data_IF_453016526059
#
_entry.id   IF_453016526059
#
_cell.length_a   1.000
_cell.length_b   1.000
_cell.length_c   1.000
_cell.angle_alpha   90.00
_cell.angle_beta   90.00
_cell.angle_gamma   90.00
#
_symmetry.space_group_name_H-M   'P 1'
#
loop_
_entity.id
_entity.type
_entity.pdbx_description
1 polymer ?
#
# COMPACT_ATOMS: atom_id res chain seq x y z
N UNK A 1 1.94 11.92 -13.24
CA UNK A 1 2.05 11.87 -11.35
C UNK A 1 0.74 11.25 -10.72
N UNK A 2 0.72 10.45 -10.18
CA UNK A 2 -0.35 9.75 -9.21
C UNK A 2 -0.83 10.78 -7.91
N UNK A 3 1.02 11.30 -7.66
CA UNK A 3 0.71 12.43 -6.85
C UNK A 3 -0.32 13.70 -6.81
N UNK A 4 -1.04 13.73 -7.96
CA UNK A 4 -1.84 14.94 -8.34
C UNK A 4 -3.27 14.73 -7.44
N UNK A 5 -3.44 13.26 -8.00
CA UNK A 5 -4.95 12.79 -7.50
C UNK A 5 -5.16 12.33 -5.89
N UNK A 6 -3.73 11.81 -5.56
CA UNK A 6 -3.72 11.83 -4.04
C UNK A 6 -3.11 13.16 -3.40
N UNK A 7 -2.63 14.11 -3.64
CA UNK A 7 -1.75 15.57 -3.06
C UNK A 7 -3.21 16.30 -2.98
N UNK A 8 -4.00 15.82 -4.08
CA UNK A 8 -5.36 17.01 -4.08
C UNK A 8 -6.17 16.29 -2.79
N UNK A 9 -6.69 14.81 -3.09
CA UNK A 9 -6.93 14.12 -1.78
C UNK A 9 -6.76 14.40 -0.58
N UNK A 10 -5.54 14.81 0.02
CA UNK A 10 -4.71 15.20 1.41
C UNK A 10 -5.16 16.52 1.47
N UNK A 11 -4.61 17.52 0.48
CA UNK A 11 -5.05 18.72 0.63
C UNK A 11 -6.38 18.83 0.98
N UNK A 12 -7.57 18.69 0.27
CA UNK A 12 -8.70 18.78 0.66
C UNK A 12 -9.19 18.48 1.95
N UNK A 13 -8.58 17.16 2.25
CA UNK A 13 -8.84 16.69 3.96
C UNK A 13 -7.97 17.16 4.89
N UNK A 14 -6.95 18.22 4.65
CA UNK A 14 -6.38 19.36 5.74
C UNK A 14 -5.37 18.13 6.37
N UNK A 15 -4.94 17.24 5.22
CA UNK A 15 -3.86 16.39 6.26
C UNK A 15 -2.43 16.77 5.73
N UNK A 16 -1.27 17.10 7.24
CA UNK A 16 -0.58 17.13 6.72
C UNK A 16 0.44 16.45 6.41
N UNK A 17 1.20 16.51 5.39
CA UNK A 17 2.24 15.70 4.36
C UNK A 17 3.75 16.11 3.77
N UNK A 18 4.56 15.25 3.68
CA UNK A 18 5.92 15.50 3.07
C UNK A 18 6.27 14.83 1.96
N UNK A 19 6.67 14.90 0.82
CA UNK A 19 6.89 14.46 0.23
C UNK A 19 8.38 14.22 -0.57
N UNK A 20 9.06 13.25 -0.26
CA UNK A 20 10.80 12.94 -0.38
C UNK A 20 11.09 12.45 -1.27
N UNK A 21 12.08 12.56 -2.51
CA UNK A 21 12.34 12.26 -3.54
C UNK A 21 13.14 10.92 -3.03
N UNK A 22 13.79 9.87 -3.77
CA UNK A 22 14.44 9.12 -3.21
C UNK A 22 14.83 8.60 -4.42
N UNK A 23 16.43 7.86 -4.54
CA UNK A 23 17.24 6.92 -5.89
C UNK A 23 16.03 5.84 -6.01
N UNK A 24 15.74 5.17 -7.06
CA UNK A 24 14.62 4.34 -7.89
C UNK A 24 15.45 3.05 -6.40
N UNK A 25 14.43 2.23 -6.07
CA UNK A 25 14.96 1.00 -5.48
C UNK A 25 13.95 -0.20 -5.09
N UNK A 26 13.83 -1.52 -5.58
CA UNK A 26 13.09 -2.56 -5.75
C UNK A 26 12.22 -2.96 -4.87
N UNK A 27 12.31 -2.24 -3.69
CA UNK A 27 11.79 -3.60 -2.40
C UNK A 27 11.21 -1.57 -1.83
N UNK A 28 10.26 -1.85 -1.07
CA UNK A 28 9.68 -0.92 -0.22
C UNK A 28 10.71 -1.00 1.10
N UNK A 29 11.33 -2.18 1.40
CA UNK A 29 12.49 -1.95 2.49
C UNK A 29 13.56 -0.89 2.15
N UNK A 30 14.41 -1.47 1.16
CA UNK A 30 15.28 -0.64 0.40
C UNK A 30 14.98 0.81 0.53
N UNK A 31 13.96 1.35 0.27
CA UNK A 31 13.42 2.55 0.19
C UNK A 31 13.43 3.72 1.37
N UNK A 32 13.05 2.33 2.41
CA UNK A 32 12.94 2.63 3.79
C UNK A 32 14.65 2.96 4.46
N UNK A 33 15.83 2.25 4.12
CA UNK A 33 16.75 2.09 3.97
C UNK A 33 17.23 3.31 3.53
N UNK A 34 17.46 3.79 2.72
CA UNK A 34 17.68 4.97 1.49
C UNK A 34 16.90 6.13 2.35
N UNK A 35 15.86 6.46 2.43
CA UNK A 35 15.28 7.28 3.22
C UNK A 35 15.92 7.36 4.60
N UNK A 36 16.26 6.67 6.22
CA UNK A 36 16.70 6.17 6.88
C UNK A 36 15.18 6.06 7.87
N UNK A 37 14.06 5.39 7.17
CA UNK A 37 12.90 5.51 7.75
C UNK A 37 12.94 4.13 8.52
N UNK A 38 12.55 4.10 9.88
CA UNK A 38 12.44 2.60 10.40
C UNK A 38 11.27 1.54 9.48
N UNK A 39 11.59 0.38 9.15
CA UNK A 39 10.99 -0.14 8.16
C UNK A 39 9.22 -0.64 8.79
N UNK A 40 9.29 -0.26 9.84
CA UNK A 40 7.75 -0.24 10.44
C UNK A 40 6.91 0.88 10.14
N UNK A 41 7.79 1.93 10.18
CA UNK A 41 6.92 3.36 9.21
C UNK A 41 6.89 3.48 8.46
N UNK A 42 7.65 2.47 7.37
CA UNK A 42 7.35 2.38 5.59
C UNK A 42 6.02 1.26 5.64
N UNK A 43 5.25 1.42 5.39
CA UNK A 43 3.90 1.10 5.02
C UNK A 43 4.51 0.73 3.09
N UNK A 44 3.98 -0.51 2.82
CA UNK A 44 3.72 -0.94 1.42
C UNK A 44 2.32 -1.94 1.36
N UNK A 45 2.07 -1.59 0.25
CA UNK A 45 0.83 -1.97 -0.51
C UNK A 45 0.93 -3.25 -1.51
N UNK A 46 0.11 -4.47 -0.97
CA UNK A 46 0.22 -5.42 -1.79
C UNK A 46 -1.11 -5.74 -2.22
N UNK A 47 -1.59 -6.15 -3.59
CA UNK A 47 -2.79 -5.86 -4.01
C UNK A 47 -3.15 -7.34 -4.23
N UNK A 48 -4.43 -7.98 -3.67
CA UNK A 48 -4.87 -9.15 -3.53
C UNK A 48 -6.16 -9.32 -4.06
N UNK A 49 -6.55 -10.63 -4.26
CA UNK A 49 -7.84 -11.06 -4.71
C UNK A 49 -8.63 -11.51 -3.42
N UNK A 50 -9.68 -11.01 -3.24
CA UNK A 50 -10.13 -11.76 -2.23
C UNK A 50 -11.70 -12.01 -2.86
N UNK A 51 -11.77 -13.09 -3.08
CA UNK A 51 -13.44 -13.34 -3.35
C UNK A 51 -13.70 -13.16 -4.53
N UNK A 52 -12.74 -12.97 -5.63
CA UNK A 52 -12.81 -12.54 -6.67
C UNK A 52 -13.14 -10.89 -7.00
N UNK A 53 -12.42 -10.35 -5.77
CA UNK A 53 -12.42 -8.75 -5.77
C UNK A 53 -11.06 -8.66 -5.65
N UNK A 54 -10.67 -7.36 -6.49
CA UNK A 54 -9.17 -6.87 -6.05
C UNK A 54 -9.22 -5.84 -4.41
N UNK A 55 -8.53 -6.18 -4.15
CA UNK A 55 -8.13 -5.39 -2.44
C UNK A 55 -6.92 -4.93 -2.21
N UNK A 56 -6.86 -3.98 -1.53
CA UNK A 56 -5.16 -3.52 -1.12
C UNK A 56 -5.13 -3.78 0.62
N UNK A 57 -3.95 -4.85 0.92
CA UNK A 57 -2.87 -5.01 1.92
C UNK A 57 -2.05 -4.21 2.43
N UNK A 58 -2.46 -3.79 3.13
CA UNK A 58 -1.44 -2.46 3.76
C UNK A 58 -1.00 -3.09 5.18
N UNK A 59 1.02 -3.11 5.07
CA UNK A 59 1.56 -3.95 5.98
C UNK A 59 2.78 -2.71 6.03
N UNK A 60 3.73 -2.86 6.80
CA UNK A 60 4.90 -2.48 7.00
C UNK A 60 6.08 -3.44 6.22
N UNK A 61 6.99 -2.60 5.51
CA UNK A 61 7.88 -2.63 4.23
C UNK A 61 8.77 -4.21 5.32
N UNK A 62 9.44 -4.13 6.15
CA UNK A 62 9.82 -5.49 7.42
C UNK A 62 8.82 -6.49 7.02
N UNK A 63 7.65 -6.61 6.81
CA UNK A 63 6.63 -7.95 7.03
C UNK A 63 6.76 -8.48 5.66
N UNK A 64 5.78 -9.68 5.83
CA UNK A 64 5.07 -10.21 4.82
C UNK A 64 3.82 -10.32 4.61
N UNK A 65 2.89 -10.50 3.49
CA UNK A 65 1.82 -10.90 3.94
C UNK A 65 1.74 -12.38 3.80
N UNK A 66 0.83 -12.88 4.91
CA UNK A 66 0.53 -14.09 4.27
C UNK A 66 -0.97 -14.03 4.09
N UNK A 67 -1.35 -14.58 2.94
CA UNK A 67 -2.65 -14.72 2.42
C UNK A 67 -3.86 -16.01 3.44
N UNK A 68 -3.51 -16.56 3.96
CA UNK A 68 -3.94 -17.65 5.16
C UNK A 68 -3.99 -16.56 6.28
N UNK A 69 -3.69 -15.99 6.77
CA UNK A 69 -3.80 -14.96 7.56
C UNK A 69 -5.12 -14.12 7.47
N UNK A 70 -4.99 -13.69 6.42
CA UNK A 70 -5.45 -12.10 5.54
C UNK A 70 -7.38 -13.34 5.30
N UNK A 71 -7.32 -14.23 4.67
CA UNK A 71 -8.25 -15.23 4.35
C UNK A 71 -9.32 -15.21 6.01
N UNK A 72 -8.64 -15.65 6.69
CA UNK A 72 -9.20 -16.04 8.78
C UNK A 72 -9.57 -15.34 8.80
N UNK A 73 -8.79 -13.68 9.08
CA UNK A 73 -9.32 -12.07 9.50
C UNK A 73 -10.40 -12.00 8.69
N UNK A 74 -10.35 -11.67 7.60
CA UNK A 74 -11.45 -11.68 6.92
C UNK A 74 -12.70 -12.48 6.65
N UNK A 75 -12.85 -13.63 7.28
CA UNK A 75 -13.64 -14.66 7.20
C UNK A 75 -13.78 -15.27 5.58
N UNK A 76 -12.98 -15.30 4.60
CA UNK A 76 -13.18 -15.21 3.31
C UNK A 76 -13.28 -16.55 2.69
N UNK A 77 -13.69 -16.74 1.56
CA UNK A 77 -13.22 -18.31 1.28
C UNK A 77 -12.47 -18.55 0.60
N UNK A 78 -11.61 -17.37 -0.47
CA UNK A 78 -10.46 -17.37 -1.20
C UNK A 78 -9.67 -16.18 -0.73
N UNK A 79 -8.32 -15.79 -0.71
CA UNK A 79 -7.25 -14.65 -0.85
C UNK A 79 -6.18 -15.56 -1.47
N UNK A 80 -5.60 -14.72 -2.42
CA UNK A 80 -4.99 -14.44 -3.39
C UNK A 80 -3.61 -13.55 -3.42
N UNK A 81 -2.61 -13.25 -3.71
CA UNK A 81 -2.43 -12.16 -4.53
C UNK A 81 -2.11 -12.05 -6.13
N UNK A 82 -2.36 -10.71 -5.90
CA UNK A 82 -2.72 -10.61 -7.60
C UNK A 82 -0.99 -10.44 -8.57
N UNK A 83 -1.39 -10.85 -9.52
CA UNK A 83 -0.33 -10.44 -10.13
C UNK A 83 -0.53 -8.99 -11.24
N UNK A 84 1.01 -8.53 -11.31
CA UNK A 84 0.84 -7.22 -11.55
C UNK A 84 -0.05 -6.84 -12.95
N UNK A 85 -0.30 -8.06 -13.47
CA UNK A 85 -1.28 -8.35 -14.88
C UNK A 85 -2.61 -8.13 -14.61
N UNK A 86 -3.06 -8.39 -13.30
CA UNK A 86 -4.11 -8.00 -13.31
C UNK A 86 -4.59 -6.71 -12.89
N UNK A 87 -3.65 -6.09 -12.21
CA UNK A 87 -4.25 -4.77 -11.42
C UNK A 87 -3.50 -3.48 -12.18
N UNK A 88 -2.69 -3.69 -12.79
CA UNK A 88 -1.97 -2.65 -13.71
C UNK A 88 -2.88 -1.66 -14.62
N UNK A 89 -3.74 -1.79 -14.83
CA UNK A 89 -4.70 -1.12 -15.71
C UNK A 89 -5.28 -0.23 -14.50
N UNK A 90 -5.25 -0.40 -13.73
CA UNK A 90 -5.65 -0.02 -12.20
C UNK A 90 -5.15 1.71 -11.91
N UNK A 91 -3.90 1.43 -12.35
CA UNK A 91 -2.84 2.26 -11.67
C UNK A 91 -1.98 3.20 -12.66
N UNK A 92 -2.67 3.47 -13.77
CA UNK A 92 -1.81 3.69 -15.05
C UNK A 92 -0.65 4.98 -14.77
N UNK A 93 -0.85 5.51 -13.88
CA UNK A 93 0.27 6.28 -13.48
C UNK A 93 1.52 5.99 -12.39
N UNK A 94 1.34 4.80 -11.74
CA UNK A 94 2.14 3.90 -10.95
C UNK A 94 3.47 3.28 -11.27
N UNK A 95 3.97 2.92 -11.09
CA UNK A 95 4.87 1.90 -11.52
C UNK A 95 4.56 0.36 -10.51
N UNK A 96 4.72 -0.47 -11.21
CA UNK A 96 4.34 -1.73 -9.99
C UNK A 96 4.98 -1.39 -9.00
N UNK A 97 4.24 -1.36 -7.38
CA UNK A 97 4.59 -1.57 -6.14
C UNK A 97 4.86 -0.09 -5.70
N UNK A 98 4.71 0.62 -6.33
CA UNK A 98 4.46 1.89 -6.16
C UNK A 98 3.13 2.45 -5.93
N UNK A 99 1.92 1.40 -5.68
CA UNK A 99 0.27 1.94 -5.16
C UNK A 99 0.47 2.28 -3.96
N UNK A 100 -0.22 3.67 -3.98
CA UNK A 100 -0.26 4.06 -3.07
C UNK A 100 -1.53 3.55 -2.15
N UNK A 101 -1.49 3.38 -0.28
CA UNK A 101 -2.96 2.84 0.12
C UNK A 101 -4.08 3.60 0.38
N UNK A 102 -4.25 4.02 -0.75
CA UNK A 102 -5.65 4.72 -0.83
C UNK A 102 -6.60 4.19 -1.50
N UNK A 103 -7.07 3.20 -1.25
CA UNK A 103 -8.17 2.33 -2.15
C UNK A 103 -9.05 3.22 -2.76
N UNK A 104 -9.63 4.06 -1.64
CA UNK A 104 -10.80 4.54 -2.27
C UNK A 104 -10.53 5.44 -3.48
N UNK A 105 -9.52 6.26 -3.96
CA UNK A 105 -9.09 6.89 -5.10
C UNK A 105 -9.39 5.75 -6.05
N UNK A 106 -9.20 4.20 -6.08
CA UNK A 106 -9.07 3.08 -7.29
C UNK A 106 -10.55 2.30 -6.93
N UNK A 107 -11.54 2.73 -6.06
CA UNK A 107 -12.70 1.60 -6.02
C UNK A 107 -11.99 0.78 -5.31
N UNK A 108 -10.74 0.16 -5.05
CA UNK A 108 -10.40 -1.06 -3.70
C UNK A 108 -10.96 -0.89 -2.35
N UNK A 109 -11.32 -1.86 -1.25
CA UNK A 109 -11.03 -2.44 -0.56
C UNK A 109 -9.82 -2.31 0.51
N UNK A 110 -9.55 -1.43 1.23
CA UNK A 110 -8.18 -1.60 2.48
C UNK A 110 -8.22 -2.55 3.33
N UNK A 111 -7.21 -3.37 3.60
CA UNK A 111 -7.17 -3.88 4.91
C UNK A 111 -5.48 -3.64 5.20
N UNK A 112 -5.22 -2.77 6.85
CA UNK A 112 -4.41 -2.48 7.61
C UNK A 112 -3.76 -3.25 8.77
N UNK A 113 -2.92 -3.67 8.31
CA UNK A 113 -2.12 -4.00 9.76
C UNK A 113 -2.46 -3.45 10.83
N UNK A 114 -2.54 -3.86 11.84
CA UNK A 114 -2.79 -3.23 12.98
C UNK A 114 -1.33 -2.27 13.74
N UNK A 115 -0.23 -3.17 13.61
CA UNK A 115 0.90 -2.84 13.88
C UNK A 115 1.38 -1.12 13.17
N UNK A 116 1.29 -1.10 12.23
CA UNK A 116 1.30 0.39 11.41
C UNK A 116 0.18 1.40 12.11
N UNK A 117 -0.87 1.00 12.92
CA UNK A 117 -1.58 2.26 13.87
C UNK A 117 -0.96 2.31 15.19
N UNK A 118 0.05 1.56 15.75
CA UNK A 118 0.95 1.94 16.64
C UNK A 118 1.95 2.98 15.94
N UNK A 119 1.89 3.59 15.29
CA UNK A 119 2.72 4.65 14.77
C UNK A 119 2.24 6.19 14.98
N UNK A 120 2.55 7.06 14.89
CA UNK A 120 2.05 8.17 15.11
C UNK A 120 2.53 9.27 13.28
N UNK A 121 2.94 7.93 12.58
CA UNK A 121 3.27 8.10 11.27
C UNK A 121 3.54 7.76 10.51
N UNK A 122 3.19 7.52 9.47
CA UNK A 122 3.36 6.79 8.38
C UNK A 122 4.20 6.78 6.86
N UNK A 123 5.24 6.71 6.05
CA UNK A 123 5.78 6.81 4.91
C UNK A 123 4.99 5.14 4.24
N UNK A 124 4.91 5.41 3.05
CA UNK A 124 4.22 5.06 1.39
C UNK A 124 5.05 5.13 0.45
#
# INVERSE_FOLDING_TARGET
>A
MPARALADFLDNNGVNYHCYNHAPAVTASEVAQSAHIPGRHMAKTVIVDVDGKLAMAVLPANQYLDPEKLRQALHANRVELASEDDFKDCFPLCEPGGEPPFGNLYNMNVYVDDTLLREDWLAF
#
